data_IF_651586615899
#
_entry.id   IF_651586615899
#
_cell.length_a   1.000
_cell.length_b   1.000
_cell.length_c   1.000
_cell.angle_alpha   90.00
_cell.angle_beta   90.00
_cell.angle_gamma   90.00
#
_symmetry.space_group_name_H-M   'P 1'
#
loop_
_entity.id
_entity.type
_entity.pdbx_description
1 polymer ?
#
# COMPACT_ATOMS: atom_id res chain seq x y z
N UNK A 1 3.52 -6.69 19.82
CA UNK A 1 3.91 -5.37 19.65
C UNK A 1 3.59 -4.05 18.62
N UNK A 2 2.80 -2.88 19.31
CA UNK A 2 2.10 -2.56 17.82
C UNK A 2 2.97 -1.93 17.11
N UNK A 3 2.96 -1.57 15.71
CA UNK A 3 3.60 -1.26 14.90
C UNK A 3 2.86 0.50 14.12
N UNK A 4 1.54 0.12 14.61
CA UNK A 4 0.63 0.85 14.20
C UNK A 4 0.08 1.25 15.05
N UNK A 5 -0.28 3.29 15.94
CA UNK A 5 -1.27 3.44 16.29
C UNK A 5 -1.99 4.71 15.63
N UNK A 6 -3.20 4.58 15.85
CA UNK A 6 -4.30 5.48 15.02
C UNK A 6 -5.09 6.55 16.35
N UNK A 7 -4.61 7.64 16.72
CA UNK A 7 -5.94 8.18 17.34
C UNK A 7 -6.37 9.05 17.02
N UNK A 8 -7.82 9.42 17.47
CA UNK A 8 -9.09 10.55 16.95
C UNK A 8 -8.22 10.99 15.33
N UNK A 9 -7.99 10.09 14.78
CA UNK A 9 -7.67 10.57 12.91
C UNK A 9 -8.81 11.17 12.47
N UNK A 10 -8.98 12.45 11.94
CA UNK A 10 -10.17 12.61 11.47
C UNK A 10 -9.27 14.05 10.24
N UNK A 11 -10.03 13.47 9.41
CA UNK A 11 -9.52 13.97 7.67
C UNK A 11 -10.89 14.36 6.97
N UNK A 12 -10.35 15.33 6.51
CA UNK A 12 -11.94 16.42 5.39
C UNK A 12 -11.24 16.51 3.84
N UNK A 13 -11.96 16.80 3.11
CA UNK A 13 -11.74 16.91 2.10
C UNK A 13 -13.08 18.08 1.26
N UNK A 14 -12.57 18.68 1.16
CA UNK A 14 -13.67 20.35 0.52
C UNK A 14 -14.56 20.28 1.33
N UNK A 15 -14.67 20.18 2.70
CA UNK A 15 -15.58 20.49 3.70
C UNK A 15 -16.12 19.20 4.12
N UNK A 16 -15.86 18.12 3.40
CA UNK A 16 -17.09 16.70 4.19
C UNK A 16 -15.86 16.08 4.77
N UNK A 17 -16.28 15.94 5.68
CA UNK A 17 -15.57 14.89 6.38
C UNK A 17 -15.49 13.29 6.14
N UNK A 18 -14.48 12.66 6.10
CA UNK A 18 -14.14 11.68 4.93
C UNK A 18 -13.90 10.31 6.75
N UNK A 19 -12.69 11.04 7.57
CA UNK A 19 -12.59 10.17 8.84
C UNK A 19 -13.31 11.09 9.93
N UNK A 20 -14.29 10.60 10.63
CA UNK A 20 -14.12 11.19 12.36
C UNK A 20 -13.53 11.03 13.34
N UNK A 21 -12.76 10.85 14.25
CA UNK A 21 -12.18 10.57 15.28
C UNK A 21 -12.02 9.38 15.40
N UNK A 22 -10.87 8.39 14.32
CA UNK A 22 -11.40 7.17 13.77
C UNK A 22 -9.66 6.59 14.91
N UNK A 23 -10.47 5.82 15.73
CA UNK A 23 -9.04 5.26 16.72
C UNK A 23 -8.67 3.71 16.30
N UNK A 24 -7.37 3.02 15.95
CA UNK A 24 -7.24 1.38 15.97
C UNK A 24 -5.96 1.12 16.17
N UNK A 25 -5.73 0.47 16.55
CA UNK A 25 -4.42 -0.39 16.68
C UNK A 25 -3.84 -1.51 15.54
N UNK A 26 -2.69 -1.48 15.37
CA UNK A 26 -1.75 -2.99 14.46
C UNK A 26 -1.20 -3.22 15.13
N UNK A 27 -0.92 -4.79 15.65
CA UNK A 27 0.73 -5.20 16.16
C UNK A 27 1.36 -5.59 14.64
N UNK A 28 2.27 -5.75 15.41
CA UNK A 28 3.59 -6.29 14.12
C UNK A 28 3.41 -7.70 13.67
N UNK A 29 2.89 -8.12 12.48
CA UNK A 29 3.32 -9.36 11.71
C UNK A 29 1.74 -9.61 12.00
N UNK A 30 0.91 -8.17 12.49
CA UNK A 30 -0.64 -8.61 11.71
C UNK A 30 -1.12 -7.86 10.29
N UNK A 31 -1.93 -8.99 9.72
CA UNK A 31 -2.80 -8.87 8.87
C UNK A 31 -4.06 -7.84 9.28
N UNK A 32 -4.13 -6.85 9.29
CA UNK A 32 -6.07 -6.01 9.53
C UNK A 32 -6.82 -5.39 8.60
N UNK A 33 -7.78 -5.92 8.47
CA UNK A 33 -8.73 -5.43 7.45
C UNK A 33 -9.55 -4.04 8.11
N UNK A 34 -9.58 -3.26 6.90
CA UNK A 34 -10.77 -2.20 7.33
C UNK A 34 -12.20 -2.40 6.16
N UNK A 35 -13.19 -3.08 6.57
CA UNK A 35 -14.40 -3.38 5.85
C UNK A 35 -15.79 -2.43 5.86
N UNK A 36 -16.61 -1.62 4.85
CA UNK A 36 -17.33 -1.19 4.91
C UNK A 36 -17.81 -0.81 3.22
N UNK A 37 -18.84 -0.38 3.05
CA UNK A 37 -19.58 0.20 2.07
C UNK A 37 -18.67 0.95 1.20
N UNK A 38 -18.87 1.17 -0.16
CA UNK A 38 -18.82 2.53 -0.63
C UNK A 38 -18.47 3.51 -0.30
N UNK A 39 -17.48 4.62 0.21
CA UNK A 39 -17.77 6.03 0.83
C UNK A 39 -17.48 5.74 1.94
N UNK A 40 -17.66 4.40 3.08
CA UNK A 40 -17.43 4.92 4.34
C UNK A 40 -15.95 5.35 4.73
N UNK A 41 -15.31 5.48 3.68
CA UNK A 41 -14.12 6.32 4.12
C UNK A 41 -12.74 5.08 4.36
N UNK A 42 -12.85 4.32 3.54
CA UNK A 42 -11.47 3.17 3.62
C UNK A 42 -9.95 3.84 3.22
N UNK A 43 -10.46 4.22 1.75
CA UNK A 43 -9.08 4.80 0.47
C UNK A 43 -8.52 6.16 1.67
N UNK A 44 -9.13 6.92 1.79
CA UNK A 44 -8.82 8.04 2.82
C UNK A 44 -8.19 7.62 4.19
N UNK A 45 -8.47 6.95 4.63
CA UNK A 45 -7.73 6.27 5.75
C UNK A 45 -6.86 5.97 5.18
N UNK A 46 -6.15 4.77 4.57
CA UNK A 46 -5.27 4.55 3.63
C UNK A 46 -4.14 5.47 3.02
N UNK A 47 -5.00 6.69 3.03
CA UNK A 47 -4.47 8.17 2.23
C UNK A 47 -3.70 8.56 3.48
N UNK A 48 -4.20 9.14 4.48
CA UNK A 48 -4.17 9.84 5.56
C UNK A 48 -2.86 9.04 6.06
N UNK A 49 -2.47 7.95 6.13
CA UNK A 49 -1.75 7.05 6.88
C UNK A 49 -0.33 6.91 5.52
N UNK A 50 -0.64 6.90 4.68
CA UNK A 50 0.75 7.20 3.42
C UNK A 50 0.64 8.56 3.60
N UNK A 51 0.13 9.54 3.96
CA UNK A 51 0.76 10.66 4.11
C UNK A 51 0.19 11.72 2.50
N UNK A 52 -0.68 11.36 1.82
CA UNK A 52 -1.10 11.78 0.48
C UNK A 52 -2.36 12.36 0.92
N UNK A 53 -3.24 12.27 1.79
CA UNK A 53 -4.35 13.24 2.41
C UNK A 53 -3.77 13.91 3.65
N UNK A 54 -3.90 15.19 4.43
CA UNK A 54 -3.50 15.18 5.41
C UNK A 54 -4.69 15.41 5.86
N UNK A 55 -4.17 15.37 7.43
CA UNK A 55 -4.68 14.79 9.04
C UNK A 55 -5.49 16.59 9.14
N UNK A 56 -5.87 16.37 9.77
CA UNK A 56 -6.90 17.89 10.22
C UNK A 56 -6.26 17.44 11.65
N UNK A 57 -7.27 16.67 12.55
CA UNK A 57 -6.60 16.55 13.35
C UNK A 57 -6.58 14.72 14.04
N UNK A 58 -6.06 14.79 15.24
CA UNK A 58 -5.18 13.29 15.32
C UNK A 58 -4.16 12.99 15.45
N UNK A 59 -3.54 11.51 16.15
CA UNK A 59 -1.84 11.45 15.59
C UNK A 59 -2.01 10.04 14.96
N UNK A 60 -1.36 10.10 14.59
CA UNK A 60 -0.40 8.57 14.26
C UNK A 60 0.78 8.05 14.54
N UNK A 61 1.07 7.39 15.12
CA UNK A 61 1.89 6.70 15.75
C UNK A 61 2.62 5.32 14.95
N UNK A 62 3.87 5.13 14.42
CA UNK A 62 4.05 4.34 13.52
C UNK A 62 5.96 3.94 14.34
N UNK A 63 5.79 2.31 14.74
CA UNK A 63 6.90 2.26 15.39
C UNK A 63 7.31 2.97 16.57
N UNK A 64 6.34 2.91 17.46
CA UNK A 64 6.23 3.81 18.58
C UNK A 64 6.92 5.69 18.39
N UNK A 65 7.04 5.90 17.24
CA UNK A 65 7.16 7.54 16.56
C UNK A 65 5.79 8.11 16.29
N UNK A 66 5.82 9.70 15.98
CA UNK A 66 4.86 10.06 15.58
C UNK A 66 4.97 10.54 14.50
N UNK A 67 4.30 10.45 13.44
CA UNK A 67 4.39 10.17 11.96
C UNK A 67 3.25 11.19 10.99
N UNK A 68 2.70 11.85 12.09
CA UNK A 68 1.30 12.71 11.90
C UNK A 68 2.00 13.69 10.66
N UNK A 69 1.51 13.75 9.65
CA UNK A 69 1.74 14.93 8.53
C UNK A 69 3.22 14.47 8.03
N UNK A 70 3.64 13.48 8.16
CA UNK A 70 4.95 13.45 7.09
C UNK A 70 4.39 13.02 5.56
N UNK A 71 5.31 13.05 4.69
CA UNK A 71 4.72 13.24 3.61
C UNK A 71 5.56 11.71 2.48
N UNK A 72 4.41 11.04 2.06
CA UNK A 72 5.07 9.71 1.63
C UNK A 72 6.14 9.13 1.92
N UNK A 73 7.45 10.21 0.73
CA UNK A 73 8.42 10.11 0.66
C UNK A 73 9.09 9.40 2.26
N UNK A 74 8.59 10.32 3.26
CA UNK A 74 9.40 10.38 3.98
C UNK A 74 9.13 9.00 5.71
N UNK A 75 7.67 8.27 5.46
CA UNK A 75 6.94 7.55 5.77
C UNK A 75 7.39 6.44 5.17
N UNK A 76 7.65 5.97 3.72
CA UNK A 76 8.57 4.91 2.88
C UNK A 76 9.78 4.71 3.59
N UNK A 77 10.80 5.67 4.11
CA UNK A 77 11.81 5.64 4.54
C UNK A 77 11.76 5.24 5.76
N UNK A 78 10.97 5.03 6.61
CA UNK A 78 10.30 4.86 7.75
C UNK A 78 10.29 2.74 7.34
N UNK A 79 9.30 3.10 6.39
CA UNK A 79 9.23 1.51 5.86
C UNK A 79 7.66 1.20 6.18
N UNK A 80 6.69 2.57 6.03
CA UNK A 80 5.50 2.45 6.06
C UNK A 80 5.06 2.70 4.47
N UNK A 81 4.25 2.12 3.47
CA UNK A 81 4.82 1.64 2.46
C UNK A 81 3.08 1.99 1.86
N UNK A 82 2.43 2.17 0.71
CA UNK A 82 1.03 2.12 0.53
C UNK A 82 1.48 1.97 -1.02
N UNK A 83 0.82 0.76 -1.46
CA UNK A 83 1.17 0.24 -2.94
C UNK A 83 -0.14 1.23 -3.78
N UNK A 84 0.37 1.98 -4.83
CA UNK A 84 -0.10 2.80 -5.93
C UNK A 84 0.49 4.05 -5.87
N UNK A 85 1.88 4.53 -4.43
CA UNK A 85 1.64 5.77 -3.91
C UNK A 85 3.32 6.42 -4.62
N UNK A 86 3.78 5.49 -5.43
CA UNK A 86 5.14 5.86 -5.73
C UNK A 86 5.40 6.68 -7.16
N UNK A 87 5.41 7.72 -6.88
CA UNK A 87 5.09 8.78 -8.28
C UNK A 87 6.06 8.32 -9.80
N UNK A 88 4.90 8.42 -10.52
CA UNK A 88 5.69 7.91 -11.95
C UNK A 88 5.37 9.32 -12.71
N UNK A 89 6.63 9.00 -13.57
CA UNK A 89 6.93 10.00 -14.65
C UNK A 89 5.94 9.90 -15.51
N UNK A 90 5.72 11.19 -15.98
CA UNK A 90 4.50 11.55 -17.25
C UNK A 90 5.17 10.25 -18.77
N UNK A 91 6.27 10.30 -18.62
CA UNK A 91 6.59 9.29 -19.69
C UNK A 91 5.87 7.51 -19.31
N UNK A 92 5.76 6.69 -20.26
CA UNK A 92 5.67 5.14 -19.83
C UNK A 92 7.00 4.80 -20.00
N UNK A 93 6.53 4.16 -18.71
CA UNK A 93 7.48 3.36 -18.07
C UNK A 93 7.56 1.75 -18.36
N UNK A 94 8.63 0.83 -18.75
CA UNK A 94 8.23 -0.86 -18.44
C UNK A 94 7.98 -1.21 -17.70
N UNK A 95 7.44 -2.21 -17.21
CA UNK A 95 7.77 -3.32 -15.78
C UNK A 95 9.05 -2.99 -14.92
N UNK A 96 9.80 -3.25 -15.58
CA UNK A 96 10.91 -3.66 -14.90
C UNK A 96 11.56 -2.16 -14.83
N UNK A 97 11.26 -0.96 -15.57
CA UNK A 97 11.64 0.18 -14.87
C UNK A 97 10.81 0.59 -13.83
N UNK A 98 9.79 0.73 -13.92
CA UNK A 98 9.13 1.21 -12.80
C UNK A 98 9.31 0.79 -11.18
N UNK A 99 9.80 -0.62 -11.43
CA UNK A 99 9.89 -1.51 -9.93
C UNK A 99 11.69 -1.03 -9.76
N UNK A 100 12.09 -0.76 -11.02
CA UNK A 100 13.96 0.22 -10.78
C UNK A 100 13.56 1.26 -9.97
N UNK A 101 12.54 2.31 -9.99
CA UNK A 101 12.46 3.58 -9.69
C UNK A 101 12.62 3.16 -8.32
N UNK A 102 11.04 2.55 -8.03
CA UNK A 102 10.65 2.29 -6.75
C UNK A 102 11.78 1.84 -5.98
N UNK A 103 12.91 1.07 -6.29
CA UNK A 103 13.93 0.91 -5.24
C UNK A 103 15.07 1.90 -5.05
N UNK A 104 14.72 3.00 -5.96
CA UNK A 104 15.73 4.43 -5.70
C UNK A 104 14.91 5.33 -5.42
N UNK A 105 13.69 5.16 -5.42
CA UNK A 105 12.58 6.46 -4.72
C UNK A 105 13.04 7.15 -3.53
N UNK A 106 13.10 6.14 -2.64
CA UNK A 106 13.34 6.57 -1.12
C UNK A 106 14.68 7.68 -0.90
N UNK A 107 15.31 7.24 -1.83
CA UNK A 107 16.81 7.87 -1.42
C UNK A 107 17.34 9.32 -2.59
N UNK A 108 16.99 9.69 -3.26
CA UNK A 108 17.10 10.01 -4.47
C UNK A 108 16.16 11.04 -5.31
N UNK A 109 14.90 10.39 -4.61
CA UNK A 109 14.05 11.30 -5.47
C UNK A 109 13.35 10.50 -7.08
N UNK A 110 12.07 10.60 -7.39
CA UNK A 110 11.70 10.57 -8.25
C UNK A 110 12.23 10.89 -9.87
N UNK A 111 12.69 12.63 -9.82
CA UNK A 111 13.35 12.46 -11.12
C UNK A 111 14.62 11.80 -11.19
N UNK A 112 15.59 12.79 -10.14
CA UNK A 112 17.15 11.68 -9.96
C UNK A 112 16.77 10.08 -10.33
N UNK A 113 16.14 9.26 -9.54
CA UNK A 113 15.98 7.70 -9.53
C UNK A 113 15.81 7.51 -11.34
N UNK A 114 15.06 8.26 -11.98
CA UNK A 114 14.73 7.64 -13.61
C UNK A 114 15.88 8.63 -14.30
N UNK A 115 16.77 9.18 -14.62
CA UNK A 115 18.14 9.83 -14.95
C UNK A 115 18.76 9.12 -14.58
N UNK A 116 19.03 8.47 -13.87
CA UNK A 116 20.41 7.29 -13.33
C UNK A 116 20.30 6.08 -14.27
N UNK A 117 21.70 5.68 -15.09
CA UNK A 117 22.07 4.24 -15.44
C UNK A 117 21.71 3.27 -14.05
N UNK A 118 21.10 2.27 -14.62
CA UNK A 118 20.59 1.27 -13.97
C UNK A 118 21.52 -0.30 -13.94
N UNK A 119 22.25 -0.06 -12.75
CA UNK A 119 22.81 -1.70 -12.67
C UNK A 119 22.12 -2.95 -13.29
N UNK A 120 22.93 -3.68 -13.97
CA UNK A 120 22.13 -5.36 -14.06
C UNK A 120 21.60 -5.59 -12.99
N UNK A 121 22.51 -5.67 -11.54
CA UNK A 121 21.66 -6.26 -10.18
C UNK A 121 20.37 -5.75 -9.63
N UNK A 122 20.22 -4.25 -10.24
CA UNK A 122 19.00 -3.40 -9.68
C UNK A 122 17.53 -4.18 -10.94
N UNK A 123 18.46 -4.57 -12.05
CA UNK A 123 17.30 -5.02 -12.78
C UNK A 123 17.18 -6.57 -12.47
N UNK A 124 17.86 -7.77 -12.67
CA UNK A 124 17.60 -8.79 -11.65
C UNK A 124 16.74 -8.77 -10.02
N UNK A 125 17.15 -7.53 -9.64
CA UNK A 125 15.82 -7.85 -8.50
C UNK A 125 14.60 -7.13 -9.00
N UNK A 126 14.88 -6.47 -10.18
CA UNK A 126 13.03 -6.32 -10.03
C UNK A 126 12.41 -7.00 -11.00
N UNK A 127 13.06 -8.05 -11.93
CA UNK A 127 12.84 -9.34 -12.23
C UNK A 127 12.38 -10.48 -11.23
N UNK A 128 13.31 -10.30 -10.21
CA UNK A 128 12.62 -11.31 -9.09
C UNK A 128 11.24 -10.37 -8.36
N UNK A 129 11.51 -9.47 -8.17
CA UNK A 129 9.98 -9.10 -7.53
C UNK A 129 8.60 -8.89 -8.74
N UNK A 130 8.67 -9.02 -9.61
CA UNK A 130 8.02 -8.89 -10.55
C UNK A 130 7.82 -10.75 -11.07
N UNK A 131 8.48 -11.91 -10.98
CA UNK A 131 8.14 -12.81 -10.76
C UNK A 131 7.11 -13.20 -9.48
N UNK A 132 7.68 -12.84 -8.49
CA UNK A 132 7.26 -12.74 -6.99
C UNK A 132 5.54 -12.14 -7.34
N UNK A 133 5.44 -11.46 -7.94
CA UNK A 133 3.86 -10.76 -8.10
C UNK A 133 3.38 -11.49 -9.50
N UNK A 134 3.63 -12.35 -10.22
CA UNK A 134 3.09 -13.06 -11.30
C UNK A 134 3.13 -12.02 -12.72
N UNK A 135 4.64 -11.43 -12.67
CA UNK A 135 4.86 -10.46 -13.66
C UNK A 135 5.75 -11.03 -14.70
N UNK A 136 6.30 -12.37 -14.04
CA UNK A 136 7.71 -12.51 -15.13
C UNK A 136 7.89 -12.72 -16.70
N UNK A 137 6.45 -13.09 -17.12
CA UNK A 137 6.08 -12.71 -19.00
C UNK A 137 6.12 -11.18 -19.56
N UNK A 138 6.09 -10.02 -18.25
CA UNK A 138 5.74 -8.75 -18.89
C UNK A 138 7.54 -7.62 -18.29
N UNK A 139 8.15 -8.31 -18.44
CA UNK A 139 9.29 -7.96 -18.00
C UNK A 139 9.63 -6.10 -18.77
N UNK A 140 9.10 -6.00 -20.12
CA UNK A 140 9.43 -5.43 -21.25
C UNK A 140 7.97 -4.62 -21.46
N UNK A 141 7.13 -5.01 -20.99
CA UNK A 141 5.50 -4.41 -20.98
C UNK A 141 5.54 -3.41 -20.65
N UNK A 142 5.18 -2.13 -21.41
CA UNK A 142 4.37 -0.80 -20.63
C UNK A 142 3.51 -0.74 -19.43
N UNK A 143 3.87 0.01 -18.67
CA UNK A 143 3.11 0.33 -17.73
C UNK A 143 1.56 0.04 -18.56
N UNK A 144 1.35 1.46 -19.00
CA UNK A 144 0.41 1.31 -19.87
C UNK A 144 -0.52 0.60 -20.47
N UNK A 145 -0.15 -0.61 -20.76
CA UNK A 145 -0.38 -1.74 -21.74
C UNK A 145 -0.92 -3.01 -20.94
N UNK A 146 -0.49 -2.74 -19.37
CA UNK A 146 -1.07 -3.74 -18.93
C UNK A 146 -2.53 -3.38 -18.38
N UNK A 147 -3.20 -4.60 -18.23
CA UNK A 147 -4.27 -5.00 -18.13
C UNK A 147 -4.59 -4.58 -16.67
N UNK A 148 -5.93 -4.34 -16.08
CA UNK A 148 -5.67 -3.23 -14.72
C UNK A 148 -5.43 -4.37 -13.34
N UNK A 149 -5.23 -5.99 -13.38
CA UNK A 149 -4.58 -6.40 -12.48
C UNK A 149 -3.37 -6.82 -12.78
N UNK A 150 -2.43 -6.64 -13.55
CA UNK A 150 -1.54 -6.19 -14.39
C UNK A 150 -0.87 -5.34 -13.29
N UNK A 151 -1.60 -4.12 -13.46
CA UNK A 151 -1.08 -3.12 -12.88
C UNK A 151 -1.36 -3.01 -11.23
N UNK A 152 -2.09 -3.33 -10.84
CA UNK A 152 -2.30 -3.94 -9.24
C UNK A 152 -0.82 -4.57 -9.02
N UNK A 153 -0.92 -5.70 -9.93
CA UNK A 153 0.51 -6.76 -9.17
C UNK A 153 1.94 -5.80 -9.76
N UNK A 154 1.94 -4.92 -10.00
CA UNK A 154 2.77 -4.20 -10.73
C UNK A 154 3.19 -3.32 -9.66
N UNK A 155 2.28 -2.45 -9.01
CA UNK A 155 1.77 -1.15 -7.56
C UNK A 155 2.60 -2.39 -6.52
N UNK A 156 2.21 -3.26 -6.13
CA UNK A 156 2.51 -4.54 -5.19
C UNK A 156 4.25 -4.29 -5.36
N UNK A 157 4.20 -5.21 -6.54
CA UNK A 157 5.88 -5.24 -6.63
C UNK A 157 6.80 -3.85 -6.71
N UNK A 158 6.33 -2.54 -6.94
CA UNK A 158 6.85 -1.33 -6.50
C UNK A 158 6.66 -0.95 -5.04
N UNK A 159 5.59 -0.90 -4.54
CA UNK A 159 5.92 -1.38 -2.94
C UNK A 159 6.53 -2.11 -2.45
N UNK A 160 7.03 -3.54 -2.78
CA UNK A 160 7.98 -4.61 -1.73
C UNK A 160 9.21 -3.77 -2.23
N UNK A 161 9.77 -3.09 -3.57
CA UNK A 161 10.79 -2.91 -3.80
C UNK A 161 11.13 -2.19 -2.55
N UNK A 162 10.23 -1.07 -1.66
CA UNK A 162 10.63 -0.96 -0.76
C UNK A 162 10.92 -1.45 0.53
N UNK A 163 11.15 -2.55 0.76
CA UNK A 163 10.32 -3.57 2.27
C UNK A 163 10.08 -3.32 3.15
N UNK A 164 8.97 -2.51 3.26
CA UNK A 164 7.84 -2.18 4.02
C UNK A 164 8.15 -3.20 5.00
N UNK A 165 7.68 -2.69 6.40
CA UNK A 165 7.47 -2.95 7.84
C UNK A 165 5.93 -3.17 7.95
N UNK A 166 5.27 -2.18 7.32
CA UNK A 166 4.07 -1.79 7.48
C UNK A 166 3.68 -1.69 6.02
N UNK A 167 2.64 -2.44 5.24
CA UNK A 167 2.30 -2.09 3.62
C UNK A 167 1.03 -1.80 3.69
N UNK A 168 0.34 -1.30 2.96
CA UNK A 168 -0.61 -0.40 3.07
C UNK A 168 -1.77 -1.05 2.03
N UNK A 169 -2.46 -1.81 2.07
CA UNK A 169 -3.41 -2.09 0.40
C UNK A 169 -4.83 -1.94 0.56
N UNK A 170 -5.04 -1.00 -1.06
CA UNK A 170 -6.48 -0.52 -1.36
C UNK A 170 -7.11 -1.52 -1.93
N UNK A 171 -8.09 -2.22 -1.10
CA UNK A 171 -9.10 -3.35 -2.09
C UNK A 171 -8.26 -5.17 -2.97
N UNK A 172 -7.27 -5.08 -2.40
CA UNK A 172 -6.27 -5.78 -2.93
C UNK A 172 -7.26 -7.34 -3.67
N UNK A 173 -7.95 -7.87 -3.01
CA UNK A 173 -8.74 -8.88 -3.17
C UNK A 173 -9.97 -8.12 -4.39
N UNK A 174 -10.72 -7.20 -3.64
CA UNK A 174 -12.12 -6.80 -4.31
C UNK A 174 -12.03 -6.61 -5.97
N UNK A 175 -10.75 -5.85 -6.43
CA UNK A 175 -10.53 -5.18 -8.03
C UNK A 175 -10.10 -6.49 -8.73
N UNK A 176 -10.27 -7.47 -8.25
CA UNK A 176 -9.17 -8.61 -8.63
C UNK A 176 -10.39 -9.76 -9.42
N UNK A 177 -10.27 -10.13 -10.98
CA UNK A 177 -11.30 -11.30 -11.12
C UNK A 177 -11.06 -12.64 -10.09
N UNK A 178 -11.92 -13.30 -10.26
CA UNK A 178 -12.19 -14.64 -9.07
C UNK A 178 -10.96 -15.46 -8.89
N UNK A 179 -10.58 -15.55 -10.40
CA UNK A 179 -9.52 -16.89 -10.10
C UNK A 179 -7.76 -16.31 -9.56
N UNK A 180 -8.23 -15.02 -9.48
CA UNK A 180 -6.51 -14.05 -9.12
C UNK A 180 -6.74 -14.25 -7.79
N UNK A 181 -7.67 -14.04 -7.13
CA UNK A 181 -7.95 -14.15 -5.62
C UNK A 181 -7.13 -14.41 -4.98
N UNK A 182 -7.08 -16.37 -5.31
CA UNK A 182 -6.12 -16.73 -3.91
C UNK A 182 -4.86 -17.15 -4.65
N UNK A 183 -4.44 -16.25 -5.56
CA UNK A 183 -2.95 -16.01 -5.65
C UNK A 183 -2.47 -15.06 -5.18
N UNK A 184 -3.37 -13.77 -5.17
CA UNK A 184 -3.34 -12.48 -4.57
C UNK A 184 -3.18 -12.69 -2.78
N UNK A 185 -4.16 -13.51 -2.49
CA UNK A 185 -4.67 -14.09 -0.97
C UNK A 185 -3.16 -14.70 -0.39
N UNK A 186 -2.46 -16.01 -1.22
CA UNK A 186 -1.18 -16.76 -0.99
C UNK A 186 -0.02 -15.63 -0.45
N UNK A 187 -0.02 -14.69 -1.80
CA UNK A 187 1.16 -13.66 -1.84
C UNK A 187 0.91 -12.60 -0.89
N UNK A 188 -0.58 -12.01 -0.34
CA UNK A 188 -0.18 -11.54 1.13
C UNK A 188 0.03 -12.13 2.09
N UNK A 189 -0.35 -13.36 2.60
CA UNK A 189 0.00 -14.44 3.93
C UNK A 189 1.80 -14.28 3.65
N UNK A 190 2.31 -14.59 2.35
CA UNK A 190 3.71 -14.61 2.23
C UNK A 190 4.03 -13.31 2.54
N UNK A 191 3.61 -12.45 2.19
CA UNK A 191 4.46 -10.88 2.56
C UNK A 191 4.30 -10.55 4.56
N UNK A 192 3.76 -10.81 4.88
CA UNK A 192 3.28 -11.14 6.08
C UNK A 192 4.24 -12.35 6.94
N UNK A 193 4.10 -13.67 6.50
CA UNK A 193 5.46 -14.49 6.67
C UNK A 193 7.16 -14.00 6.61
N UNK A 194 6.90 -13.42 5.58
CA UNK A 194 8.34 -12.14 5.61
C UNK A 194 8.71 -11.39 6.33
N UNK A 195 7.95 -11.00 7.04
CA UNK A 195 7.69 -10.28 8.42
C UNK A 195 7.32 -8.96 8.73
N UNK A 196 6.64 -8.58 7.61
CA UNK A 196 5.51 -7.11 7.32
C UNK A 196 4.22 -7.02 8.22
N UNK A 197 4.22 -6.22 8.42
CA UNK A 197 2.62 -6.45 8.86
C UNK A 197 1.53 -5.57 7.27
N UNK A 198 0.27 -5.98 7.23
CA UNK A 198 -0.48 -5.27 6.36
C UNK A 198 -1.78 -5.02 6.87
N UNK A 199 -1.96 -3.57 6.41
CA UNK A 199 -3.38 -3.02 6.17
C UNK A 199 -4.06 -3.01 5.36
N UNK A 200 -5.34 -3.85 5.15
CA UNK A 200 -5.92 -4.26 4.09
C UNK A 200 -7.44 -3.25 3.78
N UNK A 201 -7.70 -2.57 2.74
CA UNK A 201 -9.26 -2.42 3.14
C UNK A 201 -10.33 -3.37 1.99
N UNK A 202 -11.11 -3.58 2.53
CA UNK A 202 -11.87 -4.33 1.65
C UNK A 202 -13.41 -3.99 1.22
N UNK A 203 -14.26 -4.42 0.31
CA UNK A 203 -15.81 -4.05 0.78
C UNK A 203 -16.33 -5.08 1.15
N UNK A 204 -16.21 -6.48 1.06
CA UNK A 204 -16.74 -7.75 1.35
C UNK A 204 -15.97 -8.47 2.34
N UNK A 205 -16.66 -8.25 3.44
CA UNK A 205 -15.84 -8.40 4.86
C UNK A 205 -15.38 -10.81 4.33
N UNK A 206 -16.33 -10.78 3.51
CA UNK A 206 -15.93 -12.30 3.45
C UNK A 206 -14.27 -12.88 2.92
N UNK A 207 -14.08 -11.44 1.99
CA UNK A 207 -12.84 -11.16 1.35
C UNK A 207 -11.52 -10.97 1.93
N UNK A 208 -11.99 -9.86 2.78
CA UNK A 208 -11.11 -10.03 4.43
C UNK A 208 -10.81 -11.24 5.08
N UNK A 209 -11.66 -12.41 5.21
CA UNK A 209 -11.65 -13.58 6.16
C UNK A 209 -10.46 -14.71 5.25
N UNK A 210 -10.28 -14.12 3.90
CA UNK A 210 -9.24 -15.07 3.37
C UNK A 210 -8.18 -14.87 4.11
N UNK A 211 -7.73 -14.01 4.63
CA UNK A 211 -6.33 -12.96 4.58
C UNK A 211 -6.10 -12.50 5.91
N UNK A 212 -6.79 -11.97 6.47
CA UNK A 212 -6.91 -11.37 7.72
C UNK A 212 -7.14 -11.73 9.09
N UNK A 213 -6.17 -11.50 10.17
CA UNK A 213 -6.13 -11.92 11.91
C UNK A 213 -6.96 -11.73 12.10
N UNK A 214 -7.52 -10.24 11.74
CA UNK A 214 -8.54 -9.46 12.08
C UNK A 214 -9.41 -8.33 11.39
N UNK A 215 -10.43 -8.35 11.28
CA UNK A 215 -11.44 -7.67 10.72
C UNK A 215 -12.03 -6.14 11.64
N UNK A 216 -12.00 -5.12 11.10
CA UNK A 216 -13.07 -3.77 12.14
C UNK A 216 -13.70 -3.19 10.78
N UNK A 217 -15.08 -3.07 11.09
CA UNK A 217 -15.98 -2.34 9.97
C UNK A 217 -15.81 -0.91 10.10
N UNK A 218 -15.85 -0.45 9.19
CA UNK A 218 -15.51 1.30 9.17
C UNK A 218 -16.80 1.87 8.04
N UNK A 219 -17.71 2.67 8.97
CA UNK A 219 -19.10 3.56 8.12
C UNK A 219 -18.86 4.82 8.18
N UNK A 220 -18.78 5.77 7.29
CA UNK A 220 -19.06 6.98 7.68
C UNK A 220 -18.02 7.49 8.61
N UNK A 221 -16.79 7.15 8.12
CA UNK A 221 -15.31 7.61 8.75
C UNK A 221 -15.32 7.41 9.85
N UNK A 222 -16.21 6.38 10.61
CA UNK A 222 -16.04 5.99 12.32
C UNK A 222 -15.97 4.07 11.90
N UNK A 223 -15.09 3.62 12.91
CA UNK A 223 -15.43 2.21 13.18
C UNK A 223 -16.74 2.22 14.42
N UNK A 224 -17.30 0.26 13.39
CA UNK A 224 -18.54 0.49 14.52
C UNK A 224 -18.13 -1.00 15.08
N UNK A 225 -17.60 -1.79 14.46
CA UNK A 225 -17.06 -3.50 15.20
C UNK A 225 -15.33 -3.62 14.96
#
# INVERSE_FOLDING_TARGET
MKILEVVGLTCLANSVTLLDALSFTLEEGEILALCGPTDAGKTACLRCLAGSLPVHSGRLIFDGREVTGLRPLDLARQGLVRAGEIPTPPWSLTTTEAVVLALRWPRVGALAAVLAKWPDTRRALAAALLERVGLLADLATRRDDLPPAGLERLELAQALALRPRLLLLDEPLGRLPLDDRPAMAALIAEIRAGGASVLLTERDPALADLVADRVAVLDRGALIA
#
